data_IF_944228512735
#
_entry.id   IF_944228512735
#
_cell.length_a   1.000
_cell.length_b   1.000
_cell.length_c   1.000
_cell.angle_alpha   90.00
_cell.angle_beta   90.00
_cell.angle_gamma   90.00
#
_symmetry.space_group_name_H-M   'P 1'
#
loop_
_entity.id
_entity.type
_entity.pdbx_description
1 polymer ?
#
# COMPACT_ATOMS: atom_id res chain seq x y z
N UNK A 1 8.23 -6.04 -21.62
CA UNK A 1 9.26 -5.42 -20.96
C UNK A 1 7.32 -4.80 -20.26
N UNK A 2 6.42 -4.91 -19.28
CA UNK A 2 5.66 -3.55 -18.84
C UNK A 2 7.04 -2.48 -18.11
N UNK A 3 6.25 -1.31 -19.17
CA UNK A 3 6.87 0.28 -18.21
C UNK A 3 6.54 0.03 -16.82
N UNK A 4 7.24 0.62 -16.30
CA UNK A 4 7.03 0.67 -14.64
C UNK A 4 6.24 2.24 -15.03
N UNK A 5 4.72 1.95 -14.40
CA UNK A 5 3.80 2.70 -14.25
C UNK A 5 4.24 3.88 -13.58
N UNK A 6 4.36 5.17 -13.94
CA UNK A 6 4.71 6.43 -13.50
C UNK A 6 3.76 6.87 -12.11
N UNK A 7 4.84 7.01 -10.89
CA UNK A 7 3.93 7.09 -9.93
C UNK A 7 3.11 8.72 -9.81
N UNK A 8 1.75 8.78 -9.81
CA UNK A 8 0.76 10.00 -9.10
C UNK A 8 1.02 10.55 -8.37
N UNK A 9 1.67 10.02 -6.99
CA UNK A 9 1.48 10.58 -5.97
C UNK A 9 2.69 10.09 -5.23
N UNK A 10 4.11 10.73 -5.47
CA UNK A 10 4.67 10.04 -3.91
C UNK A 10 5.09 11.00 -2.99
N UNK A 11 4.63 10.73 -1.74
CA UNK A 11 5.42 11.50 -0.40
C UNK A 11 5.96 10.75 0.59
N UNK A 12 6.78 11.02 1.43
CA UNK A 12 7.81 11.05 2.41
C UNK A 12 7.18 11.67 3.48
N UNK A 13 6.93 10.31 4.10
CA UNK A 13 6.54 10.31 5.98
C UNK A 13 7.87 10.73 6.67
N UNK A 14 8.47 11.06 7.16
CA UNK A 14 9.85 11.53 8.36
C UNK A 14 9.37 11.26 9.61
N UNK A 15 9.12 9.90 9.77
CA UNK A 15 8.65 9.21 11.04
C UNK A 15 7.90 9.64 11.98
N UNK A 16 7.07 10.76 11.92
CA UNK A 16 6.18 10.97 13.09
C UNK A 16 4.63 10.26 12.22
N UNK A 17 3.82 9.95 13.24
CA UNK A 17 2.56 9.54 13.23
C UNK A 17 1.48 9.97 11.70
N UNK A 18 0.64 9.51 11.04
CA UNK A 18 0.08 9.66 9.86
C UNK A 18 -0.82 8.30 9.50
N UNK A 19 -2.08 8.79 9.23
CA UNK A 19 -2.69 7.84 8.21
C UNK A 19 -3.21 8.12 6.91
N UNK A 20 -3.19 7.52 6.04
CA UNK A 20 -3.17 8.13 4.80
C UNK A 20 -4.21 7.12 4.15
N UNK A 21 -5.50 7.28 3.39
CA UNK A 21 -5.92 5.90 2.81
C UNK A 21 -6.19 6.12 1.60
N UNK A 22 -5.83 5.06 0.27
CA UNK A 22 -6.08 5.03 -0.90
C UNK A 22 -7.34 4.07 -1.07
N UNK A 23 -8.13 4.69 -2.61
CA UNK A 23 -8.88 3.55 -3.10
C UNK A 23 -8.67 3.70 -4.53
N UNK A 24 -8.28 2.64 -4.86
CA UNK A 24 -8.49 2.27 -6.59
C UNK A 24 -9.53 1.24 -7.04
N UNK A 25 -9.92 2.07 -7.78
CA UNK A 25 -11.22 1.23 -8.55
C UNK A 25 -10.43 0.45 -9.73
N UNK A 26 -10.81 -0.91 -9.42
CA UNK A 26 -9.66 -1.98 -10.52
C UNK A 26 -11.08 -2.23 -11.40
N UNK A 27 -12.21 -2.86 -11.42
CA UNK A 27 -13.40 -3.15 -12.09
C UNK A 27 -14.79 -2.23 -11.79
N UNK A 28 -15.92 -2.80 -12.36
CA UNK A 28 -17.25 -2.33 -12.45
C UNK A 28 -17.55 -3.11 -11.00
N UNK A 29 -17.60 -2.28 -9.76
CA UNK A 29 -18.08 -2.63 -8.75
C UNK A 29 -16.97 -3.64 -7.82
N UNK A 30 -15.59 -3.61 -8.41
CA UNK A 30 -14.46 -3.86 -7.43
C UNK A 30 -13.78 -2.91 -7.01
N UNK A 31 -13.21 -2.61 -5.59
CA UNK A 31 -12.88 -1.33 -5.11
C UNK A 31 -11.87 -2.16 -4.38
N UNK A 32 -10.65 -1.38 -4.03
CA UNK A 32 -10.10 -1.82 -3.27
C UNK A 32 -8.85 -0.50 -2.52
N UNK A 33 -9.64 -0.14 -1.38
CA UNK A 33 -8.80 0.35 -0.24
C UNK A 33 -7.69 0.52 0.54
N UNK A 34 -6.95 1.23 0.28
CA UNK A 34 -5.62 0.55 1.42
C UNK A 34 -5.25 1.85 2.09
N UNK A 35 -5.72 1.67 3.53
CA UNK A 35 -5.38 2.62 4.50
C UNK A 35 -3.28 1.99 5.16
N UNK A 36 -2.73 3.05 4.96
CA UNK A 36 -1.69 3.15 5.72
C UNK A 36 -1.51 3.91 6.79
N UNK A 37 -1.51 3.26 8.00
CA UNK A 37 -1.39 3.95 8.84
C UNK A 37 0.46 3.98 9.83
N UNK A 38 1.26 5.13 10.21
CA UNK A 38 2.22 5.08 10.76
C UNK A 38 2.46 5.35 12.11
N UNK A 39 2.50 4.66 13.74
CA UNK A 39 3.02 5.21 14.87
C UNK A 39 4.05 4.48 15.18
N UNK A 40 5.13 5.77 15.26
CA UNK A 40 6.28 5.88 15.95
C UNK A 40 7.39 5.06 14.73
N UNK A 41 7.38 3.61 14.66
CA UNK A 41 8.15 2.88 14.27
C UNK A 41 7.58 1.79 13.12
N UNK A 42 5.90 1.50 14.42
CA UNK A 42 5.40 0.25 13.91
C UNK A 42 4.63 1.35 12.92
N UNK A 43 4.37 0.15 11.28
CA UNK A 43 3.96 0.87 10.14
C UNK A 43 2.46 -0.46 9.84
N UNK A 44 0.89 0.37 10.05
CA UNK A 44 -0.19 -0.99 9.73
C UNK A 44 -0.53 -0.64 8.04
N UNK A 45 -0.57 -1.37 7.29
CA UNK A 45 -1.45 -1.40 6.07
C UNK A 45 -2.64 -2.36 5.79
N UNK A 46 -3.77 -1.79 6.09
CA UNK A 46 -5.28 -2.02 6.15
C UNK A 46 -5.64 -2.28 4.54
N UNK A 47 -5.66 -3.17 3.87
CA UNK A 47 -6.57 -3.56 2.94
C UNK A 47 -7.84 -3.90 2.68
N UNK A 48 -8.72 -3.17 2.26
CA UNK A 48 -9.81 -3.36 1.85
C UNK A 48 -10.30 -3.90 0.79
N UNK A 49 -10.82 -5.17 0.26
CA UNK A 49 -11.43 -5.35 -1.38
C UNK A 49 -12.74 -5.59 -1.06
N UNK A 50 -13.76 -4.56 -2.15
CA UNK A 50 -14.98 -4.80 -1.88
C UNK A 50 -15.33 -5.35 -3.68
N UNK A 51 -15.48 -6.32 -3.43
CA UNK A 51 -16.47 -6.88 -4.83
C UNK A 51 -18.03 -7.26 -4.83
N UNK A 52 -18.61 -6.25 -5.08
CA UNK A 52 -20.32 -5.94 -4.71
C UNK A 52 -20.81 -6.19 -3.52
N UNK A 53 -20.92 -7.13 -3.12
CA UNK A 53 -21.66 -7.93 -1.91
C UNK A 53 -19.98 -8.56 -1.03
N UNK A 54 -19.32 -9.13 -1.86
CA UNK A 54 -17.82 -9.36 -0.90
C UNK A 54 -17.00 -8.37 -0.54
N UNK A 55 -16.88 -8.12 0.99
CA UNK A 55 -15.97 -7.36 1.48
C UNK A 55 -14.30 -8.19 2.15
N UNK A 56 -13.03 -8.28 1.51
CA UNK A 56 -12.12 -8.99 2.17
C UNK A 56 -11.41 -7.93 2.77
N UNK A 57 -10.45 -8.18 3.84
CA UNK A 57 -10.16 -7.43 4.51
C UNK A 57 -8.83 -7.90 5.28
N UNK A 58 -7.67 -7.60 4.62
CA UNK A 58 -6.33 -8.12 5.07
C UNK A 58 -5.29 -6.83 5.37
N UNK A 59 -4.84 -7.54 6.80
CA UNK A 59 -4.11 -5.95 7.43
C UNK A 59 -2.54 -6.66 7.68
N UNK A 60 -1.47 -5.79 7.02
CA UNK A 60 -0.26 -6.16 6.88
C UNK A 60 0.38 -5.16 7.91
N UNK A 61 1.03 -6.07 8.91
CA UNK A 61 1.99 -5.15 9.96
C UNK A 61 3.36 -5.38 9.72
N UNK A 62 4.44 -4.13 9.69
CA UNK A 62 5.54 -4.21 9.39
C UNK A 62 6.14 -2.44 10.35
N UNK A 63 7.85 -3.00 10.53
CA UNK A 63 8.61 -1.77 11.80
C UNK A 63 9.11 -1.17 10.48
N UNK A 64 9.24 -0.10 10.86
CA UNK A 64 10.23 0.59 9.58
C UNK A 64 11.20 2.11 10.44
N UNK A 65 12.64 2.07 10.39
CA UNK A 65 12.99 3.21 11.11
C UNK A 65 13.08 4.32 9.97
N UNK A 66 13.17 5.31 10.16
CA UNK A 66 13.25 6.92 9.47
C UNK A 66 12.06 6.97 8.47
N UNK A 67 12.45 7.47 7.43
CA UNK A 67 11.71 8.01 6.68
C UNK A 67 11.15 6.81 5.57
N UNK A 68 9.39 6.89 5.58
CA UNK A 68 8.68 5.66 4.91
C UNK A 68 8.25 6.88 3.39
N UNK A 69 9.03 6.31 2.09
CA UNK A 69 8.20 6.50 0.64
C UNK A 69 7.32 5.89 0.20
N UNK A 70 5.85 6.40 -0.02
CA UNK A 70 4.68 5.53 -0.72
C UNK A 70 4.85 6.20 -1.95
N UNK A 71 4.97 5.36 -2.89
CA UNK A 71 4.45 5.89 -4.60
C UNK A 71 2.89 5.46 -4.67
N UNK A 72 1.88 5.98 -5.34
CA UNK A 72 1.00 5.43 -5.57
C UNK A 72 0.99 5.94 -6.83
N UNK A 73 0.31 4.48 -7.54
CA UNK A 73 -0.19 4.19 -8.96
C UNK A 73 -1.14 3.97 -9.43
N UNK A 74 -1.45 3.78 -10.94
CA UNK A 74 -2.98 3.36 -11.45
C UNK A 74 -3.37 2.21 -10.23
N UNK A 75 -2.56 1.37 -10.68
CA UNK A 75 -2.26 -0.42 -10.59
C UNK A 75 -2.44 -0.55 -8.54
N UNK A 76 -1.64 0.04 -7.87
CA UNK A 76 -1.62 0.25 -6.63
C UNK A 76 -0.90 0.67 -5.69
N UNK A 77 -0.07 0.74 -5.16
CA UNK A 77 0.69 1.12 -3.86
C UNK A 77 2.01 0.65 -3.58
N UNK A 78 3.35 1.20 -3.65
CA UNK A 78 4.00 0.55 -3.74
C UNK A 78 5.09 1.65 -2.23
N UNK A 79 5.41 0.58 -1.23
CA UNK A 79 6.24 1.56 0.03
C UNK A 79 7.67 0.98 0.02
N UNK A 80 8.16 2.10 0.30
CA UNK A 80 10.23 1.73 0.86
C UNK A 80 10.31 2.65 1.11
N UNK A 81 11.34 1.76 2.49
CA UNK A 81 12.17 2.52 3.74
C UNK A 81 13.80 2.06 3.65
N UNK A 82 13.94 3.56 3.71
CA UNK A 82 15.79 3.10 4.33
C UNK A 82 16.29 2.55 5.25
N UNK A 83 15.58 1.76 6.37
CA UNK A 83 16.27 1.13 7.33
C UNK A 83 15.00 0.16 7.98
N UNK A 84 14.97 -1.25 7.35
CA UNK A 84 14.95 -2.34 7.89
C UNK A 84 15.44 -3.81 6.88
N UNK A 85 15.22 -4.33 7.95
CA UNK A 85 15.69 -5.79 7.33
C UNK A 85 15.03 -6.67 6.88
N UNK A 86 14.21 -5.97 5.47
CA UNK A 86 12.62 -6.87 4.77
C UNK A 86 13.72 -7.03 3.07
N UNK A 87 14.14 -7.84 3.06
CA UNK A 87 14.39 -8.64 2.05
C UNK A 87 12.88 -9.91 1.55
N UNK A 88 11.36 -8.44 1.99
CA UNK A 88 10.40 -8.75 1.36
C UNK A 88 10.00 -7.68 0.84
N UNK A 89 10.10 -7.63 -0.68
CA UNK A 89 9.39 -6.83 -1.52
C UNK A 89 7.93 -6.96 -1.07
N UNK A 90 7.12 -6.08 0.06
CA UNK A 90 5.71 -6.32 -0.40
C UNK A 90 5.75 -5.74 -1.88
N UNK A 91 5.26 -6.20 -2.82
CA UNK A 91 5.48 -6.19 -3.82
C UNK A 91 3.77 -6.77 -4.05
N UNK A 92 2.61 -5.80 -3.54
CA UNK A 92 0.94 -6.07 -4.09
C UNK A 92 1.08 -6.87 -5.21
N UNK A 93 1.67 -7.89 -5.18
CA UNK A 93 1.28 -8.86 -6.34
C UNK A 93 -0.07 -9.00 -6.73
N UNK A 94 -0.38 -8.11 -7.34
CA UNK A 94 -1.87 -8.55 -8.82
C UNK A 94 -2.22 -9.67 -8.30
N UNK A 95 -3.06 -9.75 -7.45
CA UNK A 95 -3.90 -11.42 -7.10
C UNK A 95 -4.83 -11.46 -8.64
N UNK A 96 -3.49 -12.60 -9.34
CA UNK A 96 -3.75 -12.74 -10.40
C UNK A 96 -4.94 -13.52 -10.33
N UNK A 97 -6.44 -13.80 -10.89
CA UNK A 97 -7.37 -14.59 -11.08
C UNK A 97 -7.26 -14.76 -11.92
N UNK A 98 -7.69 -16.51 -11.40
CA UNK A 98 -7.69 -17.32 -12.75
C UNK A 98 -8.80 -17.27 -13.92
#
# INVERSE_FOLDING_TARGET
MPYPEKPKHVFEADGDAFSERFSFVIDEGFTKDVEVTRNGRGITVDIEVTDRAVIDTTRETFEADGPVRISVTDSGLYMTTSCALLAGRVRLRRTRFF
#
